data_IF_854632145412
#
_entry.id   IF_854632145412
#
_cell.length_a   1.000
_cell.length_b   1.000
_cell.length_c   1.000
_cell.angle_alpha   90.00
_cell.angle_beta   90.00
_cell.angle_gamma   90.00
#
_symmetry.space_group_name_H-M   'P 1'
#
loop_
_entity.id
_entity.type
_entity.pdbx_description
1 polymer ?
#
# COMPACT_ATOMS: atom_id res chain seq x y z
N UNK A 1 3.02 12.48 23.60
CA UNK A 1 3.11 12.89 22.12
C UNK A 1 2.37 12.55 21.13
N UNK A 2 1.04 12.10 20.90
CA UNK A 2 -0.11 11.92 19.96
C UNK A 2 -0.31 13.12 19.35
N UNK A 3 -0.24 14.08 18.92
CA UNK A 3 -0.98 15.21 19.61
C UNK A 3 -1.66 15.73 18.34
N UNK A 4 -1.26 14.92 17.26
CA UNK A 4 -1.63 15.42 15.47
C UNK A 4 -2.86 15.51 14.40
N UNK A 5 -3.53 13.92 14.85
CA UNK A 5 -4.51 13.81 13.75
C UNK A 5 -5.67 13.12 14.66
N UNK A 6 -6.85 13.78 15.39
CA UNK A 6 -8.12 14.20 15.60
C UNK A 6 -8.78 14.44 16.83
N UNK A 7 -8.77 16.03 16.47
CA UNK A 7 -9.47 16.78 17.43
C UNK A 7 -10.84 16.50 17.94
N UNK A 8 -11.52 15.53 17.24
CA UNK A 8 -13.31 15.98 17.35
C UNK A 8 -13.83 14.23 17.58
N UNK A 9 -13.11 13.76 19.02
CA UNK A 9 -13.97 12.80 19.65
C UNK A 9 -13.92 12.83 21.44
N UNK A 10 -14.56 13.74 21.55
CA UNK A 10 -14.42 14.22 23.71
C UNK A 10 -15.15 12.57 23.62
N UNK A 11 -14.10 11.58 24.61
CA UNK A 11 -14.13 10.63 25.00
C UNK A 11 -12.71 9.93 24.97
N UNK A 12 -12.62 10.00 23.52
CA UNK A 12 -11.17 8.86 23.68
C UNK A 12 -9.89 8.96 23.95
N UNK A 13 -9.50 10.08 25.25
CA UNK A 13 -8.18 10.79 25.49
C UNK A 13 -8.53 10.98 26.60
N UNK A 14 -9.08 10.17 27.88
CA UNK A 14 -9.54 10.39 29.20
C UNK A 14 -8.25 9.42 29.65
N UNK A 15 -7.10 9.78 29.76
CA UNK A 15 -5.63 8.97 30.37
C UNK A 15 -6.50 8.04 32.16
N UNK A 16 -6.90 6.85 31.95
CA UNK A 16 -7.17 6.46 33.31
C UNK A 16 -6.06 7.06 34.36
N UNK A 17 -6.98 7.22 35.75
CA UNK A 17 -6.18 7.77 36.96
C UNK A 17 -4.85 6.84 37.10
N UNK A 18 -3.73 7.31 37.59
CA UNK A 18 -2.84 6.12 37.87
C UNK A 18 -3.23 5.59 39.61
N UNK A 19 -4.05 6.12 40.41
CA UNK A 19 -3.95 5.59 41.70
C UNK A 19 -5.39 4.94 41.18
N UNK A 20 -6.27 5.21 40.58
CA UNK A 20 -7.46 4.00 40.31
C UNK A 20 -6.56 2.85 39.52
N UNK A 21 -5.55 2.73 38.53
CA UNK A 21 -4.93 1.96 37.70
C UNK A 21 -3.88 0.82 39.12
N UNK A 22 -3.65 1.17 39.45
CA UNK A 22 -2.20 1.16 40.99
C UNK A 22 -3.80 -0.30 41.55
N UNK A 23 -5.06 0.21 42.11
CA UNK A 23 -6.38 -1.07 42.65
C UNK A 23 -6.67 -2.20 41.59
N UNK A 24 -6.39 -1.79 40.51
CA UNK A 24 -6.97 -2.89 39.59
C UNK A 24 -6.16 -4.20 39.21
N UNK A 25 -6.79 -5.49 39.21
CA UNK A 25 -5.58 -6.26 38.65
C UNK A 25 -4.85 -5.90 37.42
N UNK A 26 -3.85 -6.44 37.52
CA UNK A 26 -2.77 -6.82 35.89
C UNK A 26 -3.31 -7.03 35.34
N UNK A 27 -4.20 -8.00 34.67
CA UNK A 27 -4.95 -8.13 33.71
C UNK A 27 -5.79 -7.50 33.02
N UNK A 28 -6.00 -6.20 33.98
CA UNK A 28 -7.35 -5.05 34.13
C UNK A 28 -6.30 -4.53 33.22
N UNK A 29 -5.50 -3.52 33.84
CA UNK A 29 -4.52 -2.31 33.79
C UNK A 29 -4.11 -3.22 32.29
N UNK A 30 -3.07 -4.20 31.64
CA UNK A 30 -2.93 -4.35 30.48
C UNK A 30 -3.99 -4.37 29.27
N UNK A 31 -5.23 -4.99 29.66
CA UNK A 31 -6.49 -4.56 28.74
C UNK A 31 -6.54 -3.31 28.77
N UNK A 32 -6.69 -1.96 29.56
CA UNK A 32 -6.86 -0.35 29.46
C UNK A 32 -5.82 -0.23 28.53
N UNK A 33 -4.70 -0.43 28.79
CA UNK A 33 -3.59 -0.04 27.94
C UNK A 33 -3.57 -0.57 26.97
N UNK A 34 -3.92 -1.69 26.08
CA UNK A 34 -4.01 -2.51 24.87
C UNK A 34 -5.34 -1.41 24.67
N UNK A 35 -6.10 -1.14 24.65
CA UNK A 35 -7.74 -0.81 24.33
C UNK A 35 -7.31 0.92 23.33
N UNK A 36 -6.34 1.67 23.08
CA UNK A 36 -6.19 2.37 21.94
C UNK A 36 -5.59 1.53 21.20
N UNK A 37 -4.55 0.98 21.27
CA UNK A 37 -3.92 -0.15 20.01
C UNK A 37 -5.23 -0.50 19.21
N UNK A 38 -5.84 -1.15 20.27
CA UNK A 38 -6.84 -2.30 19.13
C UNK A 38 -7.87 -1.40 18.83
N UNK A 39 -8.29 -0.48 18.97
CA UNK A 39 -9.50 0.24 18.26
C UNK A 39 -8.60 0.67 17.21
N UNK A 40 -7.00 1.06 16.81
CA UNK A 40 -6.83 1.39 16.12
C UNK A 40 -6.35 0.11 14.66
N UNK A 41 -5.55 -0.71 15.60
CA UNK A 41 -5.98 -2.24 14.77
C UNK A 41 -6.95 -2.76 14.18
N UNK A 42 -8.02 -2.22 14.69
CA UNK A 42 -9.27 -3.19 14.25
C UNK A 42 -9.98 -2.09 12.69
N UNK A 43 -9.41 -0.61 13.61
CA UNK A 43 -10.17 -0.03 12.17
C UNK A 43 -9.28 -0.12 11.05
N UNK A 44 -7.47 -0.16 10.72
CA UNK A 44 -6.83 -0.99 10.33
C UNK A 44 -7.20 -2.02 9.52
N UNK A 45 -7.70 -3.51 10.08
CA UNK A 45 -8.24 -4.28 9.65
C UNK A 45 -9.37 -4.04 9.04
N UNK A 46 -9.88 -3.37 9.11
CA UNK A 46 -11.27 -3.10 8.56
C UNK A 46 -11.72 -2.61 7.21
N UNK A 47 -10.60 -1.34 7.11
CA UNK A 47 -10.12 -0.75 5.79
C UNK A 47 -9.38 -1.68 5.03
N UNK A 48 -8.23 -2.57 5.39
CA UNK A 48 -8.06 -3.66 4.82
C UNK A 48 -8.71 -4.40 4.60
N UNK A 49 -9.79 -4.94 4.68
CA UNK A 49 -10.98 -5.79 4.28
C UNK A 49 -11.47 -5.39 3.11
N UNK A 50 -12.24 -3.76 3.66
CA UNK A 50 -12.54 -3.61 2.23
C UNK A 50 -11.74 -3.31 1.17
N UNK A 51 -10.71 -2.68 1.28
CA UNK A 51 -9.55 -2.71 0.04
C UNK A 51 -9.42 -3.48 -0.94
N UNK A 52 -9.46 -4.84 0.03
CA UNK A 52 -9.00 -6.34 -0.57
C UNK A 52 -10.33 -6.52 -0.83
N UNK A 53 -11.66 -6.27 -1.15
CA UNK A 53 -13.04 -6.46 -1.13
C UNK A 53 -13.37 -5.53 -2.50
N UNK A 54 -12.73 -4.78 -3.18
CA UNK A 54 -13.12 -4.11 -3.97
C UNK A 54 -12.57 -5.13 -5.32
N UNK A 55 -13.18 -4.91 -6.78
CA UNK A 55 -13.12 -5.69 -7.65
C UNK A 55 -11.90 -4.99 -8.73
N UNK A 56 -10.35 -5.63 -9.21
CA UNK A 56 -9.86 -4.80 -10.14
C UNK A 56 -10.53 -5.33 -11.15
N UNK A 57 -11.41 -3.97 -11.96
CA UNK A 57 -11.80 -3.70 -13.46
C UNK A 57 -11.09 -3.53 -14.22
N UNK A 58 -10.38 -4.64 -15.17
CA UNK A 58 -9.83 -4.35 -16.82
C UNK A 58 -10.63 -3.25 -17.51
N UNK A 59 -10.03 -1.83 -17.79
CA UNK A 59 -10.41 -0.80 -18.63
C UNK A 59 -9.53 -0.67 -19.55
N UNK A 60 -8.24 -1.63 -20.32
CA UNK A 60 -7.68 -1.16 -21.56
C UNK A 60 -6.18 -1.64 -20.84
N UNK A 61 -5.43 -1.48 -21.98
CA UNK A 61 -4.21 -1.78 -21.91
C UNK A 61 -3.14 -0.63 -22.25
N UNK A 62 -1.64 -0.56 -20.79
CA UNK A 62 -1.14 0.51 -20.99
C UNK A 62 0.11 -0.08 -21.43
N UNK A 63 0.55 0.39 -22.44
CA UNK A 63 2.01 0.57 -23.04
C UNK A 63 2.68 1.20 -22.19
N UNK A 64 3.86 0.06 -21.43
CA UNK A 64 4.51 0.20 -20.35
C UNK A 64 5.84 0.86 -21.11
N UNK A 65 6.55 0.16 -22.56
CA UNK A 65 7.68 0.54 -23.13
C UNK A 65 7.31 0.13 -24.32
N UNK A 66 8.28 1.09 -25.68
CA UNK A 66 7.63 1.00 -26.82
C UNK A 66 9.33 0.60 -26.68
N UNK A 67 9.66 -0.29 -28.27
CA UNK A 67 10.87 -0.95 -28.33
C UNK A 67 11.51 0.38 -30.12
N UNK A 68 12.47 0.93 -29.60
CA UNK A 68 13.21 2.04 -30.43
C UNK A 68 13.46 1.64 -32.04
N UNK A 69 12.50 2.35 -32.90
CA UNK A 69 12.84 2.05 -33.94
C UNK A 69 11.10 1.46 -34.58
N UNK A 70 10.64 1.81 -33.91
CA UNK A 70 9.69 1.11 -33.94
C UNK A 70 7.94 1.56 -34.85
N UNK A 71 6.86 1.46 -35.03
CA UNK A 71 5.77 2.37 -35.03
C UNK A 71 5.55 2.66 -34.23
N UNK A 72 5.15 2.50 -32.82
CA UNK A 72 4.74 3.06 -31.67
C UNK A 72 6.00 4.09 -31.28
N UNK A 73 7.18 3.58 -31.03
CA UNK A 73 8.34 4.70 -30.17
C UNK A 73 7.93 5.85 -31.69
N UNK A 74 8.08 5.90 -32.42
CA UNK A 74 7.96 6.74 -33.62
C UNK A 74 6.75 8.04 -33.15
N UNK A 75 5.58 7.22 -32.71
CA UNK A 75 4.47 8.32 -32.32
C UNK A 75 4.16 8.38 -31.29
N UNK A 76 5.42 8.35 -30.21
CA UNK A 76 5.36 8.18 -28.61
C UNK A 76 4.73 7.28 -28.08
N UNK A 77 4.15 6.09 -28.04
CA UNK A 77 2.76 5.44 -27.51
C UNK A 77 3.63 5.32 -26.20
N UNK A 78 4.73 5.02 -25.27
CA UNK A 78 4.59 4.80 -24.50
C UNK A 78 4.37 5.64 -22.91
N UNK A 79 3.74 4.76 -22.34
CA UNK A 79 3.10 5.16 -21.29
C UNK A 79 1.33 5.49 -21.57
N UNK A 80 1.16 5.54 -22.99
CA UNK A 80 -0.48 5.65 -23.57
C UNK A 80 -1.18 4.26 -23.18
N UNK A 81 -2.73 4.44 -22.90
CA UNK A 81 -3.83 3.86 -22.30
C UNK A 81 -4.60 3.48 -23.98
N UNK A 82 -4.50 2.11 -24.20
CA UNK A 82 -5.62 2.11 -25.22
C UNK A 82 -6.84 1.26 -24.88
N UNK A 83 -8.04 1.58 -25.74
CA UNK A 83 -9.40 1.90 -24.91
C UNK A 83 -9.67 1.27 -26.00
N UNK A 84 -9.39 1.16 -27.29
CA UNK A 84 -10.05 0.67 -28.78
C UNK A 84 -8.80 0.78 -29.71
N UNK A 85 -9.29 -0.39 -30.59
CA UNK A 85 -8.53 -0.81 -31.85
C UNK A 85 -9.72 -1.27 -32.97
N UNK A 86 -9.79 0.27 -33.86
CA UNK A 86 -10.25 0.38 -34.80
C UNK A 86 -11.65 0.09 -34.64
N UNK A 87 -12.02 0.75 -33.40
CA UNK A 87 -13.27 0.72 -32.61
C UNK A 87 -13.63 -0.69 -31.86
N UNK A 88 -12.60 -1.62 -31.87
CA UNK A 88 -13.03 -2.85 -31.13
C UNK A 88 -12.12 -2.34 -29.96
N UNK A 89 -13.26 -2.28 -28.34
CA UNK A 89 -12.60 -2.38 -27.35
C UNK A 89 -12.30 -3.25 -26.57
N UNK A 90 -10.64 -2.79 -26.08
CA UNK A 90 -9.62 -3.72 -25.92
C UNK A 90 -9.50 -3.39 -24.06
N UNK A 91 -10.48 -4.08 -23.29
CA UNK A 91 -10.59 -3.70 -22.33
C UNK A 91 -9.12 -4.51 -21.27
N UNK A 92 -8.93 -5.63 -22.35
CA UNK A 92 -7.97 -6.64 -21.56
C UNK A 92 -6.60 -6.98 -22.17
N UNK A 93 -5.65 -7.39 -21.75
CA UNK A 93 -4.55 -7.66 -22.20
C UNK A 93 -4.73 -8.69 -23.38
N UNK A 94 -5.32 -9.96 -23.38
CA UNK A 94 -6.31 -10.97 -23.68
C UNK A 94 -6.52 -10.71 -25.11
N UNK A 95 -7.93 -9.53 -24.90
CA UNK A 95 -8.37 -9.06 -26.02
C UNK A 95 -7.53 -7.71 -26.82
N UNK A 96 -6.65 -7.71 -26.66
CA UNK A 96 -5.60 -6.33 -27.49
C UNK A 96 -4.49 -7.31 -28.21
N UNK A 97 -4.14 -8.62 -27.80
CA UNK A 97 -3.60 -9.74 -28.04
C UNK A 97 -4.34 -10.21 -29.11
N UNK A 98 -5.16 -10.64 -29.09
CA UNK A 98 -6.38 -11.25 -30.31
C UNK A 98 -6.71 -10.69 -30.93
N UNK A 99 -6.83 -9.12 -30.97
CA UNK A 99 -7.21 -8.32 -31.59
C UNK A 99 -6.07 -7.77 -32.41
N UNK A 100 -5.03 -7.26 -32.47
CA UNK A 100 -3.29 -7.03 -33.02
C UNK A 100 -2.69 -8.52 -34.05
N UNK A 101 -3.26 -9.61 -33.30
CA UNK A 101 -3.21 -11.02 -34.32
C UNK A 101 -3.84 -10.72 -35.97
N UNK A 102 -4.86 -10.19 -36.04
CA UNK A 102 -5.67 -10.23 -36.75
C UNK A 102 -5.26 -9.18 -38.19
N UNK A 103 -4.14 -8.12 -38.43
CA UNK A 103 -3.44 -7.34 -39.04
C UNK A 103 -2.24 -8.18 -39.33
N UNK A 104 -1.64 -7.65 -40.59
CA UNK A 104 -1.13 -7.87 -41.41
C UNK A 104 0.58 -6.56 -41.20
N UNK A 105 1.19 -6.84 -41.53
CA UNK A 105 2.40 -5.76 -41.70
C UNK A 105 2.03 -4.74 -42.52
N UNK A 106 2.15 -3.19 -42.75
CA UNK A 106 1.50 -2.46 -43.55
C UNK A 106 0.35 -1.60 -43.41
N UNK A 107 -0.84 -2.77 -42.67
CA UNK A 107 -1.55 -2.30 -42.24
C UNK A 107 -1.54 -0.79 -41.52
N UNK A 108 -2.54 -0.22 -41.50
CA UNK A 108 -3.40 1.39 -41.03
C UNK A 108 -4.11 1.14 -39.55
N UNK A 109 -3.66 0.83 -38.52
CA UNK A 109 -4.03 0.72 -37.28
C UNK A 109 -4.73 2.34 -36.95
N UNK A 110 -5.84 2.09 -35.99
CA UNK A 110 -6.08 3.12 -35.53
C UNK A 110 -6.61 3.00 -33.85
N UNK A 111 -5.91 3.67 -33.21
CA UNK A 111 -5.70 3.42 -31.60
C UNK A 111 -6.76 4.94 -30.82
N UNK A 112 -7.78 4.38 -30.14
CA UNK A 112 -8.20 5.23 -29.27
C UNK A 112 -7.82 4.97 -27.81
N UNK A 113 -7.02 6.47 -27.14
CA UNK A 113 -6.16 6.58 -26.16
C UNK A 113 -6.79 7.12 -25.33
N UNK A 114 -6.11 6.95 -23.83
CA UNK A 114 -6.00 8.65 -23.15
C UNK A 114 -5.18 9.75 -23.42
N UNK A 115 -4.29 10.03 -24.39
CA UNK A 115 -3.87 10.99 -25.35
C UNK A 115 -5.03 11.50 -26.45
N UNK A 116 -5.83 10.82 -26.72
CA UNK A 116 -6.80 10.79 -27.84
C UNK A 116 -6.24 9.73 -29.02
N UNK A 117 -7.17 9.86 -30.38
CA UNK A 117 -6.98 9.11 -30.96
C UNK A 117 -5.27 9.34 -32.19
N UNK A 118 -5.19 8.10 -32.05
CA UNK A 118 -3.55 8.02 -32.65
C UNK A 118 -3.40 6.95 -33.65
N UNK A 119 -2.97 7.29 -34.43
CA UNK A 119 -2.32 6.50 -36.23
C UNK A 119 -1.40 6.28 -35.69
N UNK A 120 -1.29 4.36 -36.43
CA UNK A 120 -0.13 4.13 -37.05
C UNK A 120 0.04 2.93 -38.33
N UNK A 121 0.98 3.17 -38.65
CA UNK A 121 1.25 1.80 -39.94
C UNK A 121 2.26 0.23 -39.42
N UNK A 122 1.44 -0.57 -39.34
CA UNK A 122 2.51 -2.12 -38.36
C UNK A 122 3.67 -2.57 -39.78
N UNK A 123 4.50 -2.53 -38.69
CA UNK A 123 5.55 -3.29 -39.25
C UNK A 123 5.65 -5.07 -39.48
N UNK A 124 6.47 -5.87 -39.94
CA UNK A 124 6.58 -7.05 -39.91
C UNK A 124 7.27 -7.45 -38.59
N UNK A 125 6.48 -8.24 -37.93
CA UNK A 125 6.95 -8.80 -36.38
C UNK A 125 8.09 -9.78 -36.76
N UNK A 126 8.74 -9.77 -35.67
CA UNK A 126 10.80 -9.94 -36.54
C UNK A 126 10.69 -11.85 -35.63
N UNK A 127 9.86 -12.30 -35.30
CA UNK A 127 9.71 -13.57 -34.81
C UNK A 127 8.51 -14.55 -35.92
N UNK A 128 7.56 -13.63 -36.49
CA UNK A 128 6.36 -14.73 -36.84
C UNK A 128 5.99 -13.10 -37.89
N UNK A 129 6.16 -14.11 -39.20
CA UNK A 129 6.35 -13.85 -40.29
C UNK A 129 5.40 -13.71 -41.06
N UNK A 130 4.50 -12.94 -41.75
CA UNK A 130 3.19 -11.81 -42.37
C UNK A 130 2.67 -11.29 -40.93
N UNK A 131 2.71 -11.48 -39.75
CA UNK A 131 1.95 -11.05 -38.57
C UNK A 131 2.01 -9.13 -38.28
N UNK A 132 1.10 -8.97 -38.31
CA UNK A 132 1.46 -7.33 -38.39
C UNK A 132 1.94 -6.38 -36.65
N UNK A 133 3.22 -5.78 -36.51
CA UNK A 133 3.99 -5.60 -35.28
C UNK A 133 4.12 -4.05 -35.03
N UNK A 134 3.90 -3.91 -33.77
CA UNK A 134 3.99 -2.32 -33.33
C UNK A 134 4.69 -1.86 -32.43
N UNK A 135 5.71 -3.12 -31.97
CA UNK A 135 6.49 -2.54 -31.08
C UNK A 135 6.65 -2.35 -29.82
N UNK A 136 5.62 -3.07 -29.03
CA UNK A 136 5.74 -2.38 -27.72
C UNK A 136 5.43 -3.82 -26.88
N UNK A 137 5.96 -3.07 -25.10
CA UNK A 137 5.66 -3.90 -24.07
C UNK A 137 4.67 -3.66 -23.26
N UNK A 138 3.19 -4.31 -23.77
CA UNK A 138 1.77 -3.58 -23.27
C UNK A 138 1.60 -4.57 -21.57
N UNK A 139 0.90 -3.98 -21.01
CA UNK A 139 0.81 -4.14 -19.31
C UNK A 139 -0.90 -4.33 -19.61
N UNK A 140 -1.68 -5.14 -18.26
CA UNK A 140 -3.38 -4.71 -18.56
C UNK A 140 -3.05 -3.50 -17.58
N UNK A 141 -3.62 -2.28 -17.69
CA UNK A 141 -4.51 -1.35 -16.87
C UNK A 141 -5.57 -1.97 -16.28
N UNK A 142 -5.63 -1.19 -15.23
CA UNK A 142 -6.82 -1.52 -14.51
C UNK A 142 -7.52 -0.19 -13.80
N UNK A 143 -8.76 -0.03 -13.47
CA UNK A 143 -9.54 1.07 -12.98
C UNK A 143 -8.88 1.47 -12.21
N UNK A 144 -8.46 2.90 -12.15
CA UNK A 144 -8.43 3.45 -11.03
C UNK A 144 -9.38 4.13 -9.91
N UNK A 145 -9.71 3.60 -8.74
CA UNK A 145 -10.92 4.28 -7.87
C UNK A 145 -9.87 5.30 -6.63
N UNK A 146 -10.38 6.70 -6.48
CA UNK A 146 -9.45 7.42 -5.65
C UNK A 146 -9.77 6.51 -4.36
N UNK A 147 -11.13 6.23 -4.29
CA UNK A 147 -11.70 5.86 -3.07
C UNK A 147 -10.23 4.38 -2.51
N UNK A 148 -9.63 4.12 -3.45
CA UNK A 148 -8.64 2.77 -3.15
C UNK A 148 -7.44 3.53 -1.84
N UNK A 149 -6.96 4.59 -2.58
CA UNK A 149 -6.11 5.39 -1.84
C UNK A 149 -6.62 5.86 -0.55
N UNK A 150 -7.96 6.55 0.18
CA UNK A 150 -8.47 6.49 0.99
C UNK A 150 -8.51 6.01 1.85
N UNK A 151 -8.71 4.64 1.68
CA UNK A 151 -8.72 3.47 1.99
C UNK A 151 -7.52 3.11 3.02
N UNK A 152 -6.68 2.70 1.89
CA UNK A 152 -5.43 2.62 2.00
C UNK A 152 -4.92 3.51 3.26
N UNK A 153 -5.14 5.01 3.35
CA UNK A 153 -4.55 5.82 3.56
C UNK A 153 -5.02 5.57 4.92
N UNK A 154 -6.15 5.40 5.41
CA UNK A 154 -6.56 5.28 6.43
C UNK A 154 -6.31 4.19 7.02
N UNK A 155 -6.06 3.09 6.45
CA UNK A 155 -5.82 1.60 7.41
C UNK A 155 -4.16 1.78 7.47
N UNK A 156 -3.28 2.29 6.60
CA UNK A 156 -1.85 2.62 7.01
C UNK A 156 -1.39 3.41 8.27
N UNK A 157 -2.44 4.54 8.34
CA UNK A 157 -2.38 5.15 9.53
C UNK A 157 -2.64 5.00 10.84
N UNK A 158 -4.03 4.36 10.70
CA UNK A 158 -4.40 3.42 11.97
C UNK A 158 -3.55 2.32 12.41
N UNK A 159 -2.96 1.42 11.62
CA UNK A 159 -1.78 0.27 11.92
C UNK A 159 -0.54 0.81 12.31
N UNK A 160 -0.15 2.51 11.77
CA UNK A 160 0.97 3.29 11.97
C UNK A 160 0.75 3.54 13.34
N UNK A 161 -0.16 4.07 14.02
CA UNK A 161 -0.92 4.49 15.30
C UNK A 161 -0.57 3.05 16.40
N UNK A 162 -1.37 2.05 16.05
CA UNK A 162 -1.55 0.48 16.83
C UNK A 162 0.20 0.29 16.92
N UNK A 163 0.99 0.28 16.40
CA UNK A 163 2.75 -0.34 16.46
C UNK A 163 3.25 0.91 16.98
N UNK A 164 2.48 2.12 16.66
CA UNK A 164 3.77 3.08 17.23
C UNK A 164 3.24 3.27 19.01
N UNK A 165 1.94 2.81 19.47
CA UNK A 165 1.78 3.05 20.68
C UNK A 165 2.33 1.74 21.42
N UNK A 166 1.88 0.91 20.81
CA UNK A 166 2.67 -0.82 21.10
C UNK A 166 4.08 -0.92 21.30
N UNK A 167 4.84 0.33 20.75
CA UNK A 167 6.39 0.29 21.01
C UNK A 167 7.08 -0.03 22.24
N UNK A 168 7.44 -0.94 22.50
CA UNK A 168 7.86 -0.91 24.43
C UNK A 168 8.82 -0.02 24.62
N UNK A 169 8.97 1.63 24.71
CA UNK A 169 9.24 2.40 25.74
C UNK A 169 8.39 2.81 26.78
N UNK A 170 9.17 2.22 27.63
CA UNK A 170 9.27 1.95 29.52
C UNK A 170 8.29 4.02 29.50
N UNK A 171 7.38 3.20 30.53
CA UNK A 171 6.42 4.99 31.01
C UNK A 171 6.13 6.05 29.83
N UNK A 172 6.63 6.08 27.99
CA UNK A 172 5.82 6.91 27.46
C UNK A 172 5.02 6.47 26.56
N UNK A 173 4.84 5.03 26.35
CA UNK A 173 3.75 4.50 25.22
C UNK A 173 3.16 3.67 25.72
N UNK A 174 1.93 2.96 25.46
CA UNK A 174 0.87 2.02 25.98
C UNK A 174 1.80 0.89 25.80
N UNK A 175 2.29 0.13 25.14
CA UNK A 175 3.26 -0.52 25.08
C UNK A 175 4.29 -0.86 25.99
N UNK A 176 4.74 0.22 26.10
CA UNK A 176 6.13 0.30 27.00
C UNK A 176 4.85 0.17 28.83
N UNK A 177 3.97 0.62 29.14
CA UNK A 177 3.33 0.10 29.98
C UNK A 177 2.72 -0.79 30.45
N UNK A 178 2.31 -1.41 29.08
CA UNK A 178 2.28 -2.93 29.34
C UNK A 178 3.13 -3.99 29.62
N UNK A 179 4.07 -3.52 29.11
CA UNK A 179 5.71 -4.08 29.10
C UNK A 179 6.34 -4.24 30.49
N UNK A 180 6.12 -2.55 31.39
CA UNK A 180 6.48 -2.71 32.49
C UNK A 180 5.17 -3.71 33.96
N UNK A 181 4.32 -3.44 33.45
CA UNK A 181 3.10 -3.99 34.25
C UNK A 181 3.56 -5.40 33.85
N UNK A 182 3.49 -6.33 32.80
CA UNK A 182 4.05 -7.96 32.56
C UNK A 182 5.51 -8.06 33.47
N UNK A 183 6.68 -7.21 33.06
CA UNK A 183 7.69 -7.36 33.97
C UNK A 183 7.56 -7.70 35.57
N UNK A 184 6.88 -6.26 36.10
CA UNK A 184 6.69 -6.34 37.33
C UNK A 184 5.86 -8.05 38.05
N UNK A 185 5.11 -7.96 37.28
CA UNK A 185 4.31 -9.46 37.91
C UNK A 185 5.44 -10.52 37.94
N UNK A 186 6.11 -10.92 37.45
CA UNK A 186 7.25 -11.74 37.63
C UNK A 186 8.95 -11.06 38.22
N UNK A 187 9.31 -9.82 38.08
CA UNK A 187 10.49 -9.62 38.47
C UNK A 187 10.23 -8.80 39.72
N UNK A 188 11.58 -8.66 40.53
CA UNK A 188 11.51 -7.17 41.58
C UNK A 188 11.62 -6.18 40.47
N UNK A 189 11.03 -4.88 41.04
CA UNK A 189 11.38 -3.53 40.42
C UNK A 189 12.76 -3.36 39.90
N UNK A 190 13.65 -3.28 40.57
CA UNK A 190 15.23 -3.26 39.95
C UNK A 190 15.20 -3.97 38.44
N UNK A 191 14.94 -5.01 38.38
CA UNK A 191 15.12 -6.09 37.59
C UNK A 191 14.10 -5.59 36.23
N UNK A 192 12.73 -5.48 36.67
CA UNK A 192 11.88 -4.89 35.78
C UNK A 192 12.21 -3.65 35.11
N UNK A 193 12.67 -2.55 35.87
CA UNK A 193 13.69 -0.85 35.51
C UNK A 193 14.12 -1.23 34.33
N UNK A 194 15.19 -2.35 34.59
CA UNK A 194 16.63 -2.67 33.82
C UNK A 194 15.60 -3.34 32.56
N UNK A 195 14.47 -4.49 32.06
CA UNK A 195 14.52 -5.16 31.53
C UNK A 195 13.95 -4.51 30.61
N UNK A 196 12.53 -3.76 30.93
CA UNK A 196 11.89 -2.61 30.23
C UNK A 196 12.90 -1.54 29.14
N UNK A 197 13.59 -0.89 30.32
CA UNK A 197 14.69 0.28 29.31
C UNK A 197 15.59 -0.94 28.28
N UNK A 198 15.98 -1.83 28.41
CA UNK A 198 17.00 -3.12 27.26
C UNK A 198 15.53 -3.16 26.24
N UNK A 199 14.32 -3.63 26.51
CA UNK A 199 13.63 -3.77 25.47
C UNK A 199 13.27 -2.59 24.23
N UNK A 200 13.14 -1.48 25.31
CA UNK A 200 13.02 -0.56 24.63
C UNK A 200 14.26 0.66 23.64
N UNK A 201 15.57 0.41 24.32
CA UNK A 201 16.66 -0.11 23.65
C UNK A 201 17.08 -0.44 22.37
N UNK A 202 16.74 -1.74 22.52
CA UNK A 202 17.02 -2.64 21.30
C UNK A 202 16.10 -2.15 20.57
N UNK A 203 14.63 -2.28 20.70
CA UNK A 203 13.49 -1.76 19.37
C UNK A 203 13.92 -0.76 19.18
N UNK A 204 14.67 0.71 19.95
CA UNK A 204 14.81 1.77 19.18
C UNK A 204 15.70 1.99 18.18
N UNK A 205 16.69 0.69 18.30
CA UNK A 205 18.16 0.50 17.70
C UNK A 205 17.68 -0.53 16.72
N UNK A 206 17.04 -1.63 16.55
CA UNK A 206 16.62 -2.39 15.95
C UNK A 206 15.84 -1.31 14.56
N UNK A 207 14.52 -0.14 14.95
CA UNK A 207 14.31 0.74 14.01
C UNK A 207 15.17 1.56 13.40
N UNK A 208 16.31 2.24 14.28
CA UNK A 208 17.09 2.88 13.66
C UNK A 208 18.15 2.37 12.70
N UNK A 209 18.51 0.88 13.06
CA UNK A 209 18.83 0.50 11.47
C UNK A 209 18.35 -0.20 10.42
N UNK A 210 16.97 -0.49 11.03
CA UNK A 210 15.80 -0.57 9.51
C UNK A 210 16.18 0.70 8.28
N UNK A 211 15.77 2.10 9.51
CA UNK A 211 15.53 2.99 8.75
C UNK A 211 16.90 3.84 7.88
N UNK A 212 18.05 3.62 8.50
CA UNK A 212 19.40 3.93 8.10
C UNK A 212 20.06 3.07 7.22
N UNK A 213 19.88 1.59 7.29
CA UNK A 213 20.59 0.64 6.22
C UNK A 213 20.17 0.98 4.98
N UNK A 214 18.19 1.38 5.05
CA UNK A 214 17.76 1.89 3.34
C UNK A 214 18.41 3.40 3.04
N UNK A 215 19.51 4.02 3.65
CA UNK A 215 19.61 4.63 3.14
C UNK A 215 21.02 4.68 2.40
N UNK A 216 21.64 3.48 2.97
CA UNK A 216 23.03 3.26 2.57
C UNK A 216 22.91 2.19 1.75
N UNK A 217 22.20 1.65 1.26
CA UNK A 217 22.03 0.80 0.14
C UNK A 217 21.47 1.15 -0.90
#
# INVERSE_FOLDING_TARGET
>A
TGLLLLVVIPGAFVEPDEEEMKQKSVLSRVKVYSAGSMANFLVAAFFLVLLLSIPRIPDGVQIYETIPGTPADQIGLEGAIIYQMDGSAVDTYEQFSQELERYNPGDELTLDTNRGILTLTLTEHPDEEGQGYMGVYPIQHYKYFMILDIFSWISMLNLSVALFNLFPISSILDGGKITDEILRHYFSDTTSRRLSAAFGVIALGILAVNLLGNVIA
#
